data_IF_744387550849
#
_entry.id   IF_744387550849
#
_cell.length_a   1.000
_cell.length_b   1.000
_cell.length_c   1.000
_cell.angle_alpha   90.00
_cell.angle_beta   90.00
_cell.angle_gamma   90.00
#
_symmetry.space_group_name_H-M   'P 1'
#
loop_
_entity.id
_entity.type
_entity.pdbx_description
1 polymer ?
#
# COMPACT_ATOMS: atom_id res chain seq x y z
N UNK A 1 9.09 -50.01 22.20
CA UNK A 1 8.92 -49.48 21.16
C UNK A 1 7.64 -49.17 20.86
N UNK A 2 6.32 -49.49 21.33
CA UNK A 2 4.97 -48.79 20.86
C UNK A 2 4.88 -47.72 21.97
N UNK A 3 4.66 -47.70 23.44
CA UNK A 3 4.66 -46.69 24.23
C UNK A 3 5.68 -45.18 23.89
N UNK A 4 7.01 -46.01 23.18
CA UNK A 4 7.50 -44.46 23.00
C UNK A 4 7.14 -44.17 21.79
N UNK A 5 6.57 -44.80 20.42
CA UNK A 5 6.24 -43.91 19.42
C UNK A 5 4.69 -43.48 19.69
N UNK A 6 4.11 -43.75 20.58
CA UNK A 6 2.82 -43.34 20.91
C UNK A 6 2.92 -42.10 22.11
N UNK A 7 3.90 -41.79 22.85
CA UNK A 7 4.70 -40.87 23.18
C UNK A 7 4.82 -39.56 22.15
N UNK A 8 5.90 -40.05 21.40
CA UNK A 8 5.70 -39.11 20.15
C UNK A 8 5.39 -38.59 19.32
N UNK A 9 3.79 -39.32 19.01
CA UNK A 9 2.62 -39.41 18.19
C UNK A 9 1.85 -37.90 19.04
N UNK A 10 1.80 -38.30 20.69
CA UNK A 10 1.07 -37.36 21.23
C UNK A 10 1.70 -35.83 21.34
N UNK A 11 3.14 -35.55 21.19
CA UNK A 11 3.56 -34.62 21.24
C UNK A 11 4.27 -34.06 20.07
N UNK A 12 3.85 -34.71 18.71
CA UNK A 12 3.61 -34.33 17.06
C UNK A 12 2.22 -33.51 17.47
N UNK A 13 1.40 -34.13 17.80
CA UNK A 13 -0.20 -33.77 17.74
C UNK A 13 -0.47 -32.56 18.43
N UNK A 14 0.10 -32.39 19.75
CA UNK A 14 0.46 -31.19 20.70
C UNK A 14 0.68 -29.94 20.23
N UNK A 15 1.82 -30.01 19.51
CA UNK A 15 2.83 -28.96 18.76
C UNK A 15 2.21 -28.57 17.53
N UNK A 16 0.56 -29.12 16.61
CA UNK A 16 0.10 -28.39 15.85
C UNK A 16 -0.91 -27.91 15.98
N UNK A 17 -1.24 -27.69 17.63
CA UNK A 17 -2.39 -26.97 17.97
C UNK A 17 -1.27 -25.44 18.42
N UNK A 18 -0.40 -25.64 18.68
CA UNK A 18 -0.33 -24.31 19.35
C UNK A 18 0.55 -22.91 18.06
N UNK A 19 -0.46 -23.42 16.81
CA UNK A 19 0.41 -22.63 15.71
C UNK A 19 0.02 -21.69 15.01
N UNK A 20 -1.81 -21.80 14.90
CA UNK A 20 -2.71 -21.19 14.32
C UNK A 20 -2.99 -19.70 14.35
N UNK A 21 -2.43 -18.91 14.84
CA UNK A 21 -2.94 -17.48 15.07
C UNK A 21 -4.05 -16.97 13.44
N UNK A 22 -4.79 -17.17 14.00
CA UNK A 22 -6.12 -16.09 13.13
C UNK A 22 -5.92 -14.99 13.56
N UNK A 23 -5.21 -13.78 13.00
CA UNK A 23 -5.92 -12.55 13.14
C UNK A 23 -7.04 -11.90 12.50
N UNK A 24 -7.93 -12.86 13.17
CA UNK A 24 -9.43 -12.73 12.28
C UNK A 24 -10.04 -11.20 13.36
N UNK A 25 -10.29 -10.59 12.20
CA UNK A 25 -11.01 -8.85 12.58
C UNK A 25 -12.09 -8.61 12.70
N UNK A 26 -12.88 -8.02 13.73
CA UNK A 26 -14.18 -8.35 13.66
C UNK A 26 -14.30 -6.29 13.99
N UNK A 27 -16.01 -6.16 13.17
CA UNK A 27 -16.45 -4.68 13.79
C UNK A 27 -16.46 -4.77 15.29
N UNK A 28 -16.26 -3.99 16.13
CA UNK A 28 -17.12 -3.96 17.55
C UNK A 28 -16.01 -4.86 18.50
N UNK A 29 -14.97 -4.95 17.95
CA UNK A 29 -13.79 -5.78 18.53
C UNK A 29 -13.33 -5.38 20.07
N UNK A 30 -13.93 -3.62 19.94
CA UNK A 30 -13.14 -3.10 21.36
C UNK A 30 -14.51 -3.35 22.45
N UNK A 31 -15.62 -3.15 21.57
CA UNK A 31 -17.22 -3.35 22.28
C UNK A 31 -16.74 -3.56 23.83
N UNK A 32 -16.11 -4.88 24.56
CA UNK A 32 -16.26 -5.18 25.29
C UNK A 32 -14.78 -4.33 26.40
N UNK A 33 -14.10 -4.57 26.12
CA UNK A 33 -12.81 -3.69 26.31
C UNK A 33 -12.53 -2.31 26.55
N UNK A 34 -12.95 -1.50 25.62
CA UNK A 34 -13.00 -0.49 24.99
C UNK A 34 -13.97 0.19 24.30
N UNK A 35 -15.43 0.47 24.53
CA UNK A 35 -16.36 0.78 24.36
C UNK A 35 -15.96 2.38 23.43
N UNK A 36 -15.44 3.24 24.10
CA UNK A 36 -15.35 4.55 23.44
C UNK A 36 -14.17 4.65 22.58
N UNK A 37 -13.68 3.33 22.37
CA UNK A 37 -12.35 3.86 20.89
C UNK A 37 -12.78 4.01 19.87
N UNK A 38 -14.18 3.57 19.06
CA UNK A 38 -14.50 4.12 17.58
C UNK A 38 -14.82 5.34 17.99
N UNK A 39 -15.67 5.86 18.66
CA UNK A 39 -16.33 7.16 18.98
C UNK A 39 -15.36 8.37 19.15
N UNK A 40 -14.30 7.92 19.96
CA UNK A 40 -13.48 8.91 20.55
C UNK A 40 -12.12 9.00 19.24
N UNK A 41 -11.44 8.16 18.80
CA UNK A 41 -10.94 8.40 17.24
C UNK A 41 -11.69 9.09 16.05
N UNK A 42 -13.05 8.46 15.60
CA UNK A 42 -13.82 9.31 15.31
C UNK A 42 -13.99 10.80 15.62
N UNK A 43 -14.09 11.16 16.65
CA UNK A 43 -14.34 12.58 17.45
C UNK A 43 -12.93 13.32 16.83
N UNK A 44 -11.59 13.42 17.16
CA UNK A 44 -10.61 12.89 16.76
C UNK A 44 -10.52 13.96 15.59
N UNK A 45 -10.42 12.32 14.80
CA UNK A 45 -10.37 12.58 13.19
C UNK A 45 -11.21 14.10 12.64
N UNK A 46 -12.76 14.07 12.97
CA UNK A 46 -13.38 14.86 12.64
C UNK A 46 -13.00 16.11 13.20
N UNK A 47 -12.82 16.44 14.19
CA UNK A 47 -11.92 17.51 14.57
C UNK A 47 -10.85 18.31 13.83
N UNK A 48 -9.68 17.34 13.72
CA UNK A 48 -8.44 17.49 12.96
C UNK A 48 -9.05 17.36 11.10
N UNK A 49 -9.53 16.78 10.87
CA UNK A 49 -10.42 16.96 9.29
C UNK A 49 -11.13 18.84 9.19
N UNK A 50 -11.74 19.34 10.02
CA UNK A 50 -12.40 20.44 10.73
C UNK A 50 -11.51 21.31 10.48
N UNK A 51 -10.63 21.71 11.12
CA UNK A 51 -9.51 22.23 11.32
C UNK A 51 -8.62 22.52 10.02
N UNK A 52 -8.27 21.00 9.34
CA UNK A 52 -7.29 21.09 7.77
C UNK A 52 -7.99 19.69 6.67
N UNK A 53 -8.86 20.78 6.24
CA UNK A 53 -9.16 18.99 5.23
C UNK A 53 -8.40 18.23 4.68
N UNK A 54 -7.38 18.68 4.21
CA UNK A 54 -6.07 17.97 3.83
C UNK A 54 -6.33 16.90 4.90
N UNK A 55 -6.05 17.01 6.10
CA UNK A 55 -5.80 15.99 7.03
C UNK A 55 -6.57 14.51 6.58
N UNK A 56 -7.77 14.08 5.94
CA UNK A 56 -8.02 13.38 5.56
C UNK A 56 -7.46 12.41 4.54
N UNK A 57 -6.73 12.85 3.92
CA UNK A 57 -5.88 12.31 2.79
C UNK A 57 -4.85 11.79 3.55
N UNK A 58 -3.99 12.62 4.60
CA UNK A 58 -3.13 12.57 4.76
C UNK A 58 -2.96 10.96 5.77
N UNK A 59 -3.92 11.04 6.76
CA UNK A 59 -4.52 9.74 7.62
C UNK A 59 -5.07 8.45 6.74
N UNK A 60 -5.57 8.63 5.56
CA UNK A 60 -5.54 7.52 4.66
C UNK A 60 -4.33 7.21 3.68
N UNK A 61 -2.81 8.18 3.27
CA UNK A 61 -2.44 7.86 2.80
C UNK A 61 -1.08 7.17 4.13
N UNK A 62 -0.70 7.15 5.33
CA UNK A 62 -0.48 6.54 6.21
C UNK A 62 -0.83 5.55 7.12
N UNK A 63 -2.34 5.88 6.67
CA UNK A 63 -2.51 4.04 6.86
C UNK A 63 -1.96 3.23 5.99
N UNK A 64 -2.66 3.54 4.38
CA UNK A 64 -1.93 2.73 3.11
C UNK A 64 -0.65 2.40 3.26
N UNK A 65 0.84 3.68 3.35
CA UNK A 65 1.94 3.41 3.84
C UNK A 65 2.37 2.23 4.81
N UNK A 66 1.72 2.78 5.93
CA UNK A 66 2.50 1.18 6.77
C UNK A 66 1.84 -0.37 6.42
N UNK A 67 0.54 -0.13 6.21
CA UNK A 67 -0.23 -1.35 5.42
C UNK A 67 1.13 -2.03 4.10
N UNK A 68 1.41 -1.12 3.56
CA UNK A 68 2.06 -1.65 2.37
C UNK A 68 3.63 -2.15 2.90
N UNK A 69 4.06 -1.60 3.53
CA UNK A 69 5.64 -2.30 4.71
C UNK A 69 5.65 -3.68 4.76
N UNK A 70 4.20 -3.73 5.53
CA UNK A 70 3.41 -4.51 6.29
C UNK A 70 3.18 -6.12 4.54
N UNK A 71 2.82 -5.36 3.95
CA UNK A 71 2.33 -6.06 2.55
C UNK A 71 3.96 -7.04 2.30
N UNK A 72 4.78 -6.92 2.15
CA UNK A 72 6.24 -6.65 1.20
C UNK A 72 6.17 -6.76 0.21
N UNK A 73 5.84 -5.29 -0.29
CA UNK A 73 5.89 -4.95 -1.75
C UNK A 73 6.91 -5.25 -2.46
N UNK A 74 7.21 -5.40 -3.94
CA UNK A 74 8.29 -5.55 -4.42
C UNK A 74 9.34 -4.36 -4.46
N UNK A 75 10.57 -4.90 -3.68
CA UNK A 75 11.88 -4.11 -3.45
C UNK A 75 12.67 -4.18 -4.98
N UNK A 76 13.33 -2.71 -4.90
CA UNK A 76 13.90 -2.94 -6.24
C UNK A 76 15.18 -1.82 -5.98
N UNK A 77 16.25 -2.13 -6.15
CA UNK A 77 17.63 -1.41 -6.39
C UNK A 77 17.62 0.04 -7.15
N UNK A 78 17.41 1.20 -6.46
CA UNK A 78 17.57 2.42 -7.18
C UNK A 78 18.78 2.82 -7.17
N UNK A 79 19.32 3.12 -8.42
CA UNK A 79 20.29 4.08 -9.42
C UNK A 79 20.33 4.46 -9.07
N UNK A 80 21.62 5.47 -8.15
CA UNK A 80 21.80 6.88 -7.38
C UNK A 80 23.01 7.49 -8.37
N UNK A 81 22.91 8.77 -8.18
CA UNK A 81 23.89 9.78 -9.06
C UNK A 81 23.36 11.05 -10.12
N UNK A 82 22.13 11.01 -10.17
CA UNK A 82 21.15 12.19 -11.01
C UNK A 82 21.79 13.54 -10.14
N UNK A 83 22.27 14.61 -11.34
CA UNK A 83 22.50 15.51 -10.70
C UNK A 83 21.04 16.66 -11.44
N UNK A 84 21.20 17.72 -10.64
CA UNK A 84 20.42 18.43 -10.68
C UNK A 84 20.24 19.31 -11.66
N UNK A 85 19.21 19.96 -12.63
CA UNK A 85 19.67 20.48 -13.54
C UNK A 85 19.68 22.09 -13.09
N UNK A 86 19.85 23.27 -13.56
CA UNK A 86 20.34 24.45 -13.71
C UNK A 86 19.28 25.28 -14.74
N UNK A 87 18.30 24.14 -15.31
CA UNK A 87 16.96 24.94 -16.51
C UNK A 87 16.28 24.58 -16.67
N UNK A 88 14.73 25.35 -16.26
CA UNK A 88 13.10 24.60 -16.34
C UNK A 88 13.14 24.73 -18.05
N UNK A 89 12.46 24.01 -18.47
CA UNK A 89 12.15 23.59 -19.93
C UNK A 89 10.40 23.85 -20.01
N UNK A 90 9.50 24.76 -20.05
CA UNK A 90 8.12 24.43 -19.99
C UNK A 90 7.52 23.65 -21.14
N UNK A 91 8.04 23.80 -22.39
CA UNK A 91 7.42 23.16 -23.59
C UNK A 91 7.77 21.34 -23.21
N UNK A 92 8.84 20.98 -22.72
CA UNK A 92 8.56 19.35 -22.48
C UNK A 92 7.36 18.83 -20.99
N UNK A 93 6.19 19.57 -21.22
CA UNK A 93 5.02 19.71 -20.10
C UNK A 93 4.30 18.73 -21.65
N UNK A 94 4.23 19.13 -22.56
CA UNK A 94 3.73 18.54 -23.66
C UNK A 94 3.69 16.91 -23.83
N UNK A 95 5.14 16.61 -23.34
CA UNK A 95 5.83 15.37 -23.51
C UNK A 95 5.03 14.21 -22.44
N UNK A 96 4.58 14.85 -21.56
CA UNK A 96 3.76 14.08 -20.26
C UNK A 96 2.13 13.94 -20.60
N UNK A 97 2.24 12.01 -20.10
CA UNK A 97 0.57 11.74 -20.61
C UNK A 97 -0.33 12.22 -19.55
N UNK A 98 -1.43 12.63 -20.42
CA UNK A 98 -2.25 12.95 -19.93
C UNK A 98 -3.77 12.05 -19.61
N UNK A 99 -4.44 12.27 -18.44
CA UNK A 99 -5.59 11.33 -18.53
C UNK A 99 -6.51 11.35 -19.33
N UNK A 100 -6.69 12.67 -20.30
CA UNK A 100 -7.09 12.44 -21.32
C UNK A 100 -7.11 12.09 -22.89
N UNK A 101 -5.77 11.53 -22.84
CA UNK A 101 -4.83 10.94 -23.43
C UNK A 101 -5.33 10.13 -24.30
N UNK A 102 -5.64 9.14 -25.44
CA UNK A 102 -5.72 7.95 -25.65
C UNK A 102 -4.23 6.90 -25.83
N UNK A 103 -5.06 5.64 -25.40
CA UNK A 103 -3.51 4.84 -25.52
C UNK A 103 -3.07 4.50 -26.26
N UNK A 104 -3.54 5.21 -27.50
CA UNK A 104 -2.29 5.21 -29.12
C UNK A 104 -1.13 6.03 -28.94
N UNK A 105 -1.69 7.60 -28.17
CA UNK A 105 -0.74 8.53 -27.92
C UNK A 105 0.16 8.58 -26.45
N UNK A 106 -0.25 7.50 -25.64
CA UNK A 106 -0.14 6.86 -24.09
C UNK A 106 1.20 6.42 -24.59
N UNK A 107 0.80 5.23 -25.93
CA UNK A 107 2.49 4.34 -26.39
C UNK A 107 3.01 4.88 -27.23
N UNK A 108 2.72 5.89 -28.14
CA UNK A 108 4.15 7.16 -28.80
C UNK A 108 4.62 7.62 -27.14
N UNK A 109 4.36 8.30 -26.40
CA UNK A 109 4.97 9.36 -25.40
C UNK A 109 5.85 8.15 -24.74
N UNK A 110 5.16 6.86 -24.05
CA UNK A 110 6.07 5.85 -23.56
C UNK A 110 7.31 5.61 -24.30
N UNK A 111 6.87 4.73 -25.54
CA UNK A 111 8.09 4.41 -26.43
C UNK A 111 8.94 6.02 -26.89
N UNK A 112 8.84 7.00 -26.83
CA UNK A 112 9.63 8.38 -27.25
C UNK A 112 10.81 8.18 -25.89
N UNK A 113 10.30 7.74 -24.62
CA UNK A 113 10.84 7.49 -23.61
C UNK A 113 11.44 6.55 -23.15
N UNK A 114 11.66 5.35 -24.50
CA UNK A 114 12.33 4.46 -24.61
C UNK A 114 11.74 3.16 -23.30
N UNK A 115 10.20 3.19 -23.18
CA UNK A 115 9.38 2.01 -22.99
C UNK A 115 8.46 1.65 -23.26
N UNK A 116 8.63 0.13 -23.41
CA UNK A 116 7.01 -0.51 -24.16
C UNK A 116 6.13 -0.95 -23.28
N UNK A 117 5.67 -1.17 -24.37
CA UNK A 117 3.53 -0.53 -24.51
C UNK A 117 3.20 -1.79 -22.80
N UNK A 118 4.24 -2.45 -22.60
CA UNK A 118 4.53 -3.35 -21.10
C UNK A 118 4.60 -2.71 -19.69
N UNK A 119 5.79 -1.83 -19.86
CA UNK A 119 6.11 -0.39 -19.35
C UNK A 119 4.45 0.45 -19.09
N UNK A 120 4.15 0.72 -19.63
CA UNK A 120 2.82 1.73 -19.46
C UNK A 120 1.84 0.70 -19.22
N UNK A 121 1.75 -0.47 -19.29
CA UNK A 121 0.36 -0.79 -18.32
C UNK A 121 1.11 -0.96 -16.92
N UNK A 122 2.18 -1.60 -16.76
CA UNK A 122 2.95 -1.64 -15.41
C UNK A 122 2.92 -0.64 -14.48
N UNK A 123 3.42 0.45 -15.34
CA UNK A 123 3.41 1.52 -14.46
C UNK A 123 1.81 2.33 -13.90
N UNK A 124 0.97 1.93 -15.19
CA UNK A 124 -0.24 2.30 -14.53
C UNK A 124 -1.27 2.01 -13.68
N UNK A 125 -0.66 0.60 -12.93
CA UNK A 125 -0.98 -0.10 -12.57
C UNK A 125 -0.62 0.64 -11.02
N UNK A 126 0.32 1.23 -10.66
CA UNK A 126 0.30 2.08 -9.24
C UNK A 126 -0.88 2.99 -8.90
N UNK A 127 -1.62 3.21 -10.20
CA UNK A 127 -3.08 4.07 -10.24
C UNK A 127 -4.14 3.32 -9.10
N UNK A 128 -4.06 1.93 -8.72
CA UNK A 128 -4.56 1.45 -8.31
C UNK A 128 -4.25 1.49 -6.88
N UNK A 129 -3.48 1.77 -6.38
CA UNK A 129 -3.04 2.02 -4.86
C UNK A 129 -2.46 3.52 -4.43
N UNK A 130 -2.70 4.19 -5.51
CA UNK A 130 -2.25 5.56 -5.36
C UNK A 130 -3.67 6.81 -5.75
N UNK A 131 -4.43 7.13 -4.31
CA UNK A 131 -5.58 8.13 -5.01
C UNK A 131 -5.11 9.13 -5.26
N UNK A 132 -5.49 9.73 -6.15
CA UNK A 132 -5.14 11.18 -7.04
C UNK A 132 -6.39 12.35 -6.21
N UNK A 133 -5.73 13.01 -4.90
CA UNK A 133 -6.86 13.98 -4.40
C UNK A 133 -6.45 15.38 -5.45
#
# INVERSE_FOLDING_TARGET
>A
MERSLLVILMLLIFTCFIGISQGQLSVGFYGDSCPQAESTVTSVVREAVSDNPNMAAVLLRLHFHDCFVEANGPTYQVPAGRRDGRVSNVSLAADMPDVSDSIQQLKTKFIDKGLSPKDLVVLSGNNTTHFSF
#
